data_IF_751040536055
#
_entry.id   IF_751040536055
#
_cell.length_a   1.000
_cell.length_b   1.000
_cell.length_c   1.000
_cell.angle_alpha   90.00
_cell.angle_beta   90.00
_cell.angle_gamma   90.00
#
_symmetry.space_group_name_H-M   'P 1'
#
loop_
_entity.id
_entity.type
_entity.pdbx_description
1 polymer ?
#
# COMPACT_ATOMS: atom_id res chain seq x y z
N UNK A 1 -12.20 -3.79 -23.94
CA UNK A 1 -10.63 -4.04 -23.61
C UNK A 1 -10.73 -5.69 -22.92
N UNK A 2 -10.02 -6.89 -23.00
CA UNK A 2 -10.00 -8.28 -22.62
C UNK A 2 -9.64 -8.06 -21.44
N UNK A 3 -9.97 -8.67 -20.49
CA UNK A 3 -8.53 -8.92 -18.99
C UNK A 3 -6.85 -9.29 -19.36
N UNK A 4 -6.97 -10.05 -20.17
CA UNK A 4 -5.48 -10.20 -20.88
C UNK A 4 -4.75 -9.21 -21.04
N UNK A 5 -5.52 -8.18 -21.71
CA UNK A 5 -4.84 -6.69 -22.24
C UNK A 5 -3.86 -6.17 -21.29
N UNK A 6 -5.01 -5.99 -19.92
CA UNK A 6 -4.98 -5.35 -18.66
C UNK A 6 -3.97 -5.87 -17.85
N UNK A 7 -3.68 -7.26 -17.67
CA UNK A 7 -2.74 -8.39 -17.24
C UNK A 7 -1.02 -7.48 -17.63
N UNK A 8 -1.14 -7.59 -19.37
CA UNK A 8 -0.35 -7.54 -19.88
C UNK A 8 0.44 -6.30 -19.35
N UNK A 9 -0.18 -5.71 -19.68
CA UNK A 9 0.05 -3.86 -19.21
C UNK A 9 0.54 -3.95 -17.36
N UNK A 10 0.20 -4.32 -16.75
CA UNK A 10 0.08 -4.08 -15.40
C UNK A 10 1.72 -5.40 -15.22
N UNK A 11 1.93 -5.84 -15.73
CA UNK A 11 3.57 -6.96 -15.96
C UNK A 11 4.30 -6.20 -16.45
N UNK A 12 4.00 -5.46 -17.45
CA UNK A 12 4.82 -4.83 -18.00
C UNK A 12 5.20 -4.09 -17.05
N UNK A 13 4.71 -3.13 -16.62
CA UNK A 13 4.37 -1.29 -15.08
C UNK A 13 5.30 -2.56 -14.35
N UNK A 14 5.26 -3.49 -13.48
CA UNK A 14 5.56 -3.75 -12.34
C UNK A 14 7.21 -4.72 -12.48
N UNK A 15 7.58 -4.99 -13.87
CA UNK A 15 8.87 -5.47 -13.98
C UNK A 15 9.46 -4.56 -14.41
N UNK A 16 8.89 -3.45 -15.06
CA UNK A 16 9.87 -2.13 -16.21
C UNK A 16 9.89 -0.93 -14.83
N UNK A 17 8.90 -1.05 -14.42
CA UNK A 17 8.33 0.59 -13.75
C UNK A 17 9.75 0.63 -12.64
N UNK A 18 10.55 -0.06 -12.22
CA UNK A 18 11.55 0.56 -11.52
C UNK A 18 12.56 0.97 -11.64
N UNK A 19 12.94 0.79 -13.45
CA UNK A 19 13.72 1.58 -13.68
C UNK A 19 13.61 2.97 -14.26
N UNK A 20 12.41 3.36 -14.28
CA UNK A 20 11.73 4.67 -14.53
C UNK A 20 11.10 5.54 -13.12
N UNK A 21 11.43 4.70 -11.88
CA UNK A 21 10.47 5.13 -10.85
C UNK A 21 9.42 5.44 -10.75
N UNK A 22 8.88 4.32 -11.28
CA UNK A 22 7.22 3.90 -11.45
C UNK A 22 6.98 2.97 -10.09
N UNK A 23 6.31 3.53 -9.11
CA UNK A 23 5.24 2.56 -7.76
C UNK A 23 4.13 2.19 -7.89
N UNK A 24 4.08 0.87 -8.00
CA UNK A 24 2.26 0.57 -7.69
C UNK A 24 2.05 -0.15 -6.63
N UNK A 25 0.67 0.59 -6.70
CA UNK A 25 0.05 0.10 -5.14
C UNK A 25 -1.41 -0.36 -5.43
N UNK A 26 -1.62 -1.46 -5.24
CA UNK A 26 -2.35 -2.23 -5.75
C UNK A 26 -3.26 -2.78 -4.51
N UNK A 27 -4.83 -2.88 -4.62
CA UNK A 27 -5.44 -2.96 -3.19
C UNK A 27 -6.95 -3.50 -3.49
N UNK A 28 -7.11 -4.82 -3.09
CA UNK A 28 -7.96 -5.77 -3.24
C UNK A 28 -8.69 -5.91 -1.84
N UNK A 29 -10.60 -6.00 -1.89
CA UNK A 29 -11.22 -6.58 -0.29
C UNK A 29 -10.98 -8.12 -0.73
N UNK A 30 -11.02 -8.88 -2.12
CA UNK A 30 -11.47 -10.21 -1.76
C UNK A 30 -9.96 -11.14 -2.84
N UNK A 31 -9.19 -11.25 -1.55
CA UNK A 31 -7.85 -11.89 -1.82
C UNK A 31 -8.04 -12.96 -3.01
N UNK A 32 -9.24 -13.37 -3.97
CA UNK A 32 -8.90 -14.60 -4.16
C UNK A 32 -7.82 -15.09 -5.11
N UNK A 33 -7.45 -15.99 -5.76
CA UNK A 33 -6.58 -16.71 -6.37
C UNK A 33 -6.71 -16.16 -8.18
N UNK A 34 -7.98 -15.62 -7.91
CA UNK A 34 -8.05 -14.97 -9.83
C UNK A 34 -7.88 -13.85 -9.93
N UNK A 35 -8.01 -13.47 -8.79
CA UNK A 35 -7.60 -11.71 -8.77
C UNK A 35 -6.21 -11.27 -7.97
N UNK A 36 -5.43 -12.66 -7.43
CA UNK A 36 -4.31 -11.90 -6.97
C UNK A 36 -3.22 -12.83 -8.29
N UNK A 37 -3.75 -13.92 -9.02
CA UNK A 37 -3.01 -14.35 -9.82
C UNK A 37 -1.55 -14.84 -9.66
N UNK A 38 -0.73 -15.57 -10.18
CA UNK A 38 0.34 -15.83 -10.47
C UNK A 38 1.35 -14.66 -11.03
N UNK A 39 0.96 -13.77 -11.54
CA UNK A 39 1.52 -11.85 -12.12
C UNK A 39 1.63 -11.19 -10.73
N UNK A 40 0.63 -10.70 -9.51
CA UNK A 40 1.05 -10.28 -8.75
C UNK A 40 1.46 -10.49 -7.93
N UNK A 41 1.85 -11.92 -7.70
CA UNK A 41 2.57 -12.89 -6.53
C UNK A 41 3.99 -12.85 -7.13
N UNK A 42 4.18 -12.97 -8.56
CA UNK A 42 5.82 -12.75 -9.01
C UNK A 42 6.29 -11.34 -9.02
N UNK A 43 5.52 -9.93 -8.99
CA UNK A 43 5.63 -9.14 -9.18
C UNK A 43 5.63 -7.81 -7.71
N UNK A 44 4.60 -8.05 -6.92
CA UNK A 44 4.40 -7.45 -5.79
C UNK A 44 5.14 -8.33 -4.09
N UNK A 45 6.42 -7.82 -4.18
CA UNK A 45 7.07 -9.02 -3.00
C UNK A 45 7.08 -8.33 -1.92
N UNK A 46 6.59 -6.58 -1.63
CA UNK A 46 5.91 -5.99 -0.48
C UNK A 46 4.18 -6.33 -0.25
N UNK A 47 3.73 -7.28 0.81
CA UNK A 47 2.43 -7.40 0.78
C UNK A 47 1.76 -6.51 2.29
N UNK A 48 0.44 -5.80 2.16
CA UNK A 48 0.11 -5.24 3.27
C UNK A 48 -1.18 -6.15 3.36
N UNK A 49 -1.58 -7.14 4.89
CA UNK A 49 -2.33 -7.94 5.19
C UNK A 49 -3.32 -7.54 5.91
N UNK A 50 -4.53 -6.98 5.77
CA UNK A 50 -5.70 -7.07 7.05
C UNK A 50 -6.44 -8.19 7.39
N UNK A 51 -7.06 -8.31 8.43
CA UNK A 51 -7.87 -9.32 8.90
C UNK A 51 -8.63 -10.10 7.75
N UNK A 52 -8.55 -11.51 7.65
CA UNK A 52 -9.02 -11.91 6.52
C UNK A 52 -10.37 -13.61 7.23
N UNK A 53 -11.05 -13.91 6.70
CA UNK A 53 -11.89 -14.58 6.59
C UNK A 53 -11.37 -16.04 7.59
N UNK A 54 -10.22 -16.28 6.41
CA UNK A 54 -9.85 -17.72 6.67
C UNK A 54 -8.60 -17.74 6.59
N UNK A 55 -7.56 -19.06 6.87
CA UNK A 55 -6.48 -19.19 6.62
C UNK A 55 -5.75 -19.31 5.40
N UNK A 56 -7.07 -19.92 4.66
CA UNK A 56 -6.47 -20.08 3.03
C UNK A 56 -6.48 -18.33 2.19
N UNK A 57 -7.60 -17.66 2.69
CA UNK A 57 -7.54 -16.15 2.28
C UNK A 57 -6.14 -15.52 2.76
N UNK A 58 -5.42 -15.92 4.11
CA UNK A 58 -4.48 -15.35 4.63
C UNK A 58 -2.96 -15.95 3.79
N UNK A 59 -3.14 -17.23 3.09
CA UNK A 59 -2.18 -17.78 2.08
C UNK A 59 -2.16 -16.97 1.22
N UNK A 60 -3.28 -16.56 0.25
CA UNK A 60 -3.68 -16.14 -0.59
C UNK A 60 -3.42 -14.79 -0.80
N UNK A 61 -3.47 -13.80 0.05
CA UNK A 61 -3.73 -12.37 0.55
C UNK A 61 -1.85 -12.14 0.95
N UNK A 62 -1.35 -13.18 1.42
CA UNK A 62 0.35 -12.75 2.29
C UNK A 62 1.29 -13.39 1.08
N UNK A 63 0.59 -14.59 0.06
CA UNK A 63 1.64 -15.49 -0.15
C UNK A 63 2.26 -16.64 0.46
N UNK A 64 1.84 -16.48 2.01
CA UNK A 64 2.66 -17.57 2.93
C UNK A 64 1.67 -18.14 3.55
N UNK A 65 1.83 -19.03 3.97
CA UNK A 65 1.30 -20.05 5.04
C UNK A 65 1.69 -20.03 6.49
N UNK A 66 0.31 -19.81 6.72
CA UNK A 66 0.56 -19.75 8.50
C UNK A 66 0.98 -18.27 8.70
N UNK A 67 0.67 -17.50 8.00
CA UNK A 67 0.80 -15.95 8.72
C UNK A 67 -0.31 -15.12 9.63
N UNK A 68 -1.44 -16.13 10.33
CA UNK A 68 -1.84 -15.63 11.34
C UNK A 68 -2.98 -14.36 11.06
N UNK A 69 -3.24 -13.96 9.85
CA UNK A 69 -3.87 -12.92 9.15
C UNK A 69 -5.41 -12.87 9.24
N UNK A 70 -5.72 -14.36 9.69
CA UNK A 70 -7.27 -14.83 9.83
C UNK A 70 -7.74 -14.29 11.75
N UNK A 71 -6.25 -14.26 12.34
CA UNK A 71 -6.53 -14.18 13.52
C UNK A 71 -6.82 -11.90 14.33
N UNK A 72 -6.42 -11.39 13.22
CA UNK A 72 -5.87 -10.05 13.30
C UNK A 72 -7.23 -9.59 14.12
N UNK A 73 -7.07 -8.27 14.32
CA UNK A 73 -8.65 -8.07 15.04
C UNK A 73 -9.16 -6.93 14.30
N UNK A 74 -8.93 -7.00 12.82
CA UNK A 74 -9.34 -5.96 12.06
C UNK A 74 -8.99 -4.23 12.69
N UNK A 75 -9.83 -3.05 12.32
CA UNK A 75 -9.72 -1.73 12.75
C UNK A 75 -8.03 -1.12 12.10
N UNK A 76 -7.64 -1.65 11.69
CA UNK A 76 -5.88 -1.17 11.36
C UNK A 76 -5.19 -2.08 11.95
N UNK A 77 -4.99 -3.15 12.27
CA UNK A 77 -4.57 -4.63 12.61
C UNK A 77 -4.11 -4.64 11.35
N UNK A 78 -2.57 -5.06 11.13
CA UNK A 78 -1.86 -5.28 9.96
C UNK A 78 -1.21 -6.55 9.94
N UNK A 79 -0.72 -7.28 9.18
CA UNK A 79 0.83 -7.62 8.70
C UNK A 79 1.18 -7.59 7.34
N UNK A 80 2.44 -6.39 7.41
CA UNK A 80 3.71 -6.22 6.74
C UNK A 80 4.44 -7.57 6.38
N UNK A 81 4.50 -7.94 5.11
CA UNK A 81 4.89 -9.33 4.10
C UNK A 81 5.85 -8.55 3.38
N UNK A 82 7.36 -8.91 3.51
CA UNK A 82 8.13 -8.42 2.90
C UNK A 82 9.49 -9.31 3.11
N UNK A 83 9.84 -10.23 1.43
CA UNK A 83 11.01 -11.23 1.18
C UNK A 83 10.31 -12.20 2.45
N UNK A 84 9.27 -12.75 2.62
CA UNK A 84 8.88 -14.11 3.35
C UNK A 84 9.05 -13.38 5.52
N UNK A 85 9.92 -12.13 5.26
CA UNK A 85 9.52 -12.15 6.99
C UNK A 85 8.03 -11.16 7.09
N UNK A 86 7.44 -11.73 8.06
CA UNK A 86 6.29 -10.92 8.56
C UNK A 86 6.41 -10.22 10.14
N UNK A 87 5.80 -9.16 9.30
CA UNK A 87 5.74 -7.80 10.71
C UNK A 87 4.57 -7.31 11.47
N UNK A 88 3.67 -7.51 12.33
CA UNK A 88 2.65 -6.98 12.66
C UNK A 88 2.60 -6.02 12.97
N UNK A 89 1.52 -4.65 12.72
CA UNK A 89 1.63 -3.52 12.65
C UNK A 89 0.26 -3.42 12.66
N UNK A 90 0.16 -1.46 14.16
CA UNK A 90 -0.72 -0.85 14.14
C UNK A 90 -1.26 0.08 13.32
N UNK A 91 -1.91 0.14 11.94
CA UNK A 91 -2.46 1.26 10.73
C UNK A 91 -2.86 2.85 11.74
N UNK A 92 -2.25 3.69 11.22
CA UNK A 92 -3.10 4.89 11.77
C UNK A 92 -4.32 5.11 11.13
N UNK A 93 -5.26 5.59 12.46
CA UNK A 93 -6.62 5.76 11.55
C UNK A 93 -6.51 7.45 11.00
N UNK A 94 -7.15 7.30 9.39
CA UNK A 94 -7.68 9.15 9.72
C UNK A 94 -9.28 8.85 9.47
N UNK A 95 -9.96 9.78 9.58
CA UNK A 95 -11.36 10.04 9.63
C UNK A 95 -11.49 10.36 8.07
N UNK A 96 -12.72 10.37 7.52
CA UNK A 96 -13.38 11.08 6.35
C UNK A 96 -13.11 11.93 6.50
N UNK A 97 -13.74 13.31 7.95
CA UNK A 97 -13.61 14.35 7.43
C UNK A 97 -12.11 14.68 7.67
N UNK A 98 -10.95 14.17 8.28
CA UNK A 98 -9.72 14.38 8.07
C UNK A 98 -9.10 14.56 6.66
N UNK A 99 -9.57 13.62 5.91
CA UNK A 99 -9.25 13.04 4.26
C UNK A 99 -10.03 14.04 3.70
N UNK A 100 -11.21 14.87 3.78
CA UNK A 100 -11.70 15.87 3.29
C UNK A 100 -11.14 17.01 2.89
N UNK A 101 -10.94 17.25 4.51
CA UNK A 101 -10.25 18.39 4.78
C UNK A 101 -8.32 18.70 3.98
N UNK A 102 -7.65 17.51 4.11
CA UNK A 102 -6.48 17.00 3.67
C UNK A 102 -6.39 17.29 1.80
N UNK A 103 -7.27 16.73 1.02
CA UNK A 103 -8.03 17.18 0.04
C UNK A 103 -8.11 18.64 -0.37
N UNK A 104 -8.77 19.54 0.41
CA UNK A 104 -9.35 20.58 0.03
C UNK A 104 -8.22 21.33 0.19
N UNK A 105 -7.74 21.06 1.32
CA UNK A 105 -5.87 21.98 1.04
C UNK A 105 -5.15 22.15 -0.19
N UNK A 106 -4.92 20.72 -0.22
CA UNK A 106 -4.00 20.30 -1.81
C UNK A 106 -4.63 21.04 -2.96
N UNK A 107 -5.97 20.96 -2.82
CA UNK A 107 -6.81 21.35 -4.45
C UNK A 107 -6.28 22.90 -4.33
N UNK A 108 -6.40 23.75 -3.32
CA UNK A 108 -6.02 25.18 -2.93
C UNK A 108 -4.69 25.69 -3.78
N UNK A 109 -3.52 24.72 -3.68
CA UNK A 109 -2.13 24.49 -4.11
C UNK A 109 -2.39 24.38 -5.66
N UNK A 110 -3.23 23.92 -6.25
CA UNK A 110 -3.41 22.92 -7.69
C UNK A 110 -4.66 23.86 -8.63
N UNK A 111 -4.17 25.41 -8.78
CA UNK A 111 -5.23 25.98 -9.73
C UNK A 111 -4.76 25.57 -11.29
N UNK A 112 -5.93 24.85 -12.28
CA UNK A 112 -5.24 24.81 -13.26
C UNK A 112 -5.23 23.44 -14.34
N UNK A 113 -5.17 22.54 -13.36
CA UNK A 113 -5.40 21.23 -13.92
C UNK A 113 -6.47 20.07 -14.46
N UNK A 114 -6.86 20.30 -16.05
CA UNK A 114 -7.86 19.73 -16.77
C UNK A 114 -7.53 18.33 -16.19
N UNK A 115 -8.91 17.76 -16.25
CA UNK A 115 -9.17 16.15 -16.35
C UNK A 115 -8.57 15.09 -16.38
N UNK A 116 -7.44 15.11 -17.86
CA UNK A 116 -6.18 14.28 -17.37
C UNK A 116 -4.77 14.29 -17.60
N UNK A 117 -4.56 15.54 -16.48
CA UNK A 117 -3.14 15.93 -16.20
C UNK A 117 -2.96 14.48 -15.06
N UNK A 118 -2.08 13.61 -15.85
CA UNK A 118 -0.91 12.88 -14.58
C UNK A 118 -0.15 13.75 -13.15
N UNK A 119 -0.89 13.99 -12.31
CA UNK A 119 -0.45 14.41 -11.38
C UNK A 119 0.74 14.41 -10.37
N UNK A 120 1.79 14.73 -10.93
CA UNK A 120 3.32 14.36 -10.42
C UNK A 120 3.72 15.19 -9.20
N UNK A 121 3.39 14.51 -8.21
CA UNK A 121 3.43 14.96 -6.63
C UNK A 121 4.56 14.89 -6.24
N UNK A 122 5.55 15.61 -6.07
CA UNK A 122 7.06 15.63 -5.52
C UNK A 122 6.54 16.16 -3.57
N UNK A 123 5.49 16.74 -4.28
CA UNK A 123 5.40 17.43 -2.31
C UNK A 123 4.34 16.93 -1.53
N UNK A 124 3.78 15.31 -1.73
CA UNK A 124 2.30 14.88 -1.22
C UNK A 124 3.61 14.29 0.34
N UNK A 125 4.49 13.92 0.07
CA UNK A 125 5.40 13.28 1.22
C UNK A 125 6.05 14.31 2.51
N UNK A 126 5.75 15.65 2.03
CA UNK A 126 6.08 16.32 2.95
C UNK A 126 5.38 16.67 3.98
N UNK A 127 3.78 16.62 3.54
CA UNK A 127 2.50 17.50 3.70
C UNK A 127 2.15 16.40 4.87
N UNK A 128 2.44 14.95 4.52
CA UNK A 128 1.51 13.52 5.13
C UNK A 128 2.70 13.32 6.36
N UNK A 129 3.93 14.00 6.31
CA UNK A 129 5.11 13.73 6.77
C UNK A 129 5.04 14.35 8.70
N UNK A 130 4.30 15.53 8.14
CA UNK A 130 4.24 16.45 9.69
C UNK A 130 3.17 15.98 10.37
N UNK A 131 1.91 15.56 10.03
CA UNK A 131 0.94 14.84 11.00
C UNK A 131 1.74 13.17 11.61
N UNK A 132 1.88 12.67 10.71
CA UNK A 132 2.95 11.30 10.82
C UNK A 132 4.25 11.45 11.93
N UNK A 133 4.70 12.64 11.51
CA UNK A 133 6.17 12.76 13.00
C UNK A 133 5.69 13.17 14.12
N UNK A 134 4.44 13.54 14.25
CA UNK A 134 4.05 14.07 15.54
C UNK A 134 3.72 12.42 16.35
N UNK A 135 2.94 11.67 15.26
CA UNK A 135 2.71 10.60 16.16
C UNK A 135 3.75 9.10 16.24
N UNK A 136 4.65 9.17 15.30
CA UNK A 136 6.00 8.52 15.64
C UNK A 136 6.73 9.47 16.67
N UNK A 137 7.08 10.49 16.56
CA UNK A 137 7.99 10.96 17.93
C UNK A 137 7.43 11.07 19.17
N UNK A 138 6.31 10.42 19.64
CA UNK A 138 6.18 10.17 21.04
C UNK A 138 6.96 8.59 21.22
N UNK A 139 7.64 7.97 20.26
CA UNK A 139 8.23 6.91 21.21
C UNK A 139 9.63 7.09 20.27
N UNK A 140 10.90 7.24 20.88
CA UNK A 140 11.83 7.68 20.46
C UNK A 140 12.77 6.47 20.42
N UNK A 141 13.85 6.67 18.94
CA UNK A 141 14.83 6.36 19.35
C UNK A 141 15.73 5.38 19.12
N UNK A 142 15.13 4.40 18.68
CA UNK A 142 15.35 3.00 18.20
C UNK A 142 15.36 2.57 16.65
N UNK A 143 14.99 3.08 15.35
CA UNK A 143 15.58 2.83 14.19
C UNK A 143 16.48 3.66 13.67
N UNK A 144 18.00 3.30 13.43
CA UNK A 144 19.11 3.38 12.98
C UNK A 144 18.93 3.23 11.36
N UNK A 145 18.72 4.48 10.81
CA UNK A 145 19.06 4.05 9.35
C UNK A 145 20.35 4.94 8.95
N UNK A 146 21.46 4.02 9.33
CA UNK A 146 23.01 4.53 8.86
C UNK A 146 22.74 4.40 7.51
N UNK A 147 23.13 6.07 6.83
CA UNK A 147 23.21 6.00 5.44
C UNK A 147 23.94 5.69 4.90
N UNK A 148 24.13 4.83 4.12
CA UNK A 148 25.74 4.38 3.03
C UNK A 148 25.18 4.10 1.59
#
# INVERSE_FOLDING_TARGET
MSGREVEHLLTRLAQRGRGAAIHLVACTQKPTAAVIGSLVKSNFPVRLVGSVPSPEDAKVASGLAGTGAERLMGRGDFLLVVKGQVVRFQGAFISEEEIRELVAQRRRGVKGLDGHSVVCEESAQRALLRPLRRLVGAHGDSWGFSHG
#
